data_IF_733940550858
#
_entry.id   IF_733940550858
#
_cell.length_a   1.000
_cell.length_b   1.000
_cell.length_c   1.000
_cell.angle_alpha   90.00
_cell.angle_beta   90.00
_cell.angle_gamma   90.00
#
_symmetry.space_group_name_H-M   'P 1'
#
loop_
_entity.id
_entity.type
_entity.pdbx_description
1 polymer ?
#
# COMPACT_ATOMS: atom_id res chain seq x y z
N UNK A 1 9.38 19.30 6.99
CA UNK A 1 8.60 17.84 7.43
C UNK A 1 9.84 17.47 7.99
N UNK A 2 9.97 16.81 8.89
CA UNK A 2 10.99 15.55 9.64
C UNK A 2 11.88 14.94 8.84
N UNK A 3 12.85 15.52 8.63
CA UNK A 3 13.67 15.20 7.71
C UNK A 3 14.16 15.89 6.39
N UNK A 4 13.80 16.83 6.13
CA UNK A 4 14.20 17.96 4.86
C UNK A 4 15.27 18.64 5.36
N UNK A 5 16.46 18.36 4.85
CA UNK A 5 17.73 19.25 5.68
C UNK A 5 18.34 18.58 6.35
N UNK A 6 19.75 19.31 6.32
CA UNK A 6 21.02 18.28 7.33
C UNK A 6 20.30 18.19 8.82
N UNK A 7 20.71 16.76 9.15
CA UNK A 7 20.43 17.17 11.00
C UNK A 7 21.22 17.77 11.84
N UNK A 8 20.54 18.30 12.20
CA UNK A 8 21.02 19.73 13.31
C UNK A 8 21.68 21.24 12.79
N UNK A 9 20.86 21.43 11.48
CA UNK A 9 21.21 22.53 10.56
C UNK A 9 20.23 23.70 11.74
N UNK A 10 19.32 23.12 11.93
CA UNK A 10 18.31 24.08 12.65
C UNK A 10 17.57 23.89 14.11
N UNK A 11 16.99 24.55 15.04
CA UNK A 11 16.93 23.97 16.47
C UNK A 11 15.58 23.58 16.65
N UNK A 12 15.49 22.69 17.54
CA UNK A 12 13.88 21.81 17.86
C UNK A 12 12.68 22.70 17.62
N UNK A 13 11.72 22.60 16.39
CA UNK A 13 10.83 23.79 16.64
C UNK A 13 10.93 24.50 15.63
N UNK A 14 12.10 24.61 15.13
CA UNK A 14 12.29 25.53 13.75
C UNK A 14 11.30 25.04 12.46
N UNK A 15 11.03 25.35 11.81
CA UNK A 15 10.42 25.02 10.80
C UNK A 15 11.27 25.22 9.59
N UNK A 16 11.45 24.01 8.82
CA UNK A 16 12.24 23.66 7.86
C UNK A 16 12.47 25.14 6.77
N UNK A 17 13.71 25.96 6.67
CA UNK A 17 13.87 26.97 5.85
C UNK A 17 13.69 26.36 4.36
N UNK A 18 13.82 25.48 4.22
CA UNK A 18 13.72 24.67 2.49
C UNK A 18 12.65 24.74 2.20
N UNK A 19 12.39 25.58 1.30
CA UNK A 19 10.90 25.48 0.10
C UNK A 19 10.85 24.72 -0.38
N UNK A 20 9.58 23.87 0.10
CA UNK A 20 9.25 22.72 -0.37
C UNK A 20 9.03 22.72 -1.86
N UNK A 21 10.53 22.57 -2.64
CA UNK A 21 10.43 23.17 -3.98
C UNK A 21 10.67 21.30 -4.27
N UNK A 22 10.04 20.27 -5.01
CA UNK A 22 9.93 19.64 -5.58
C UNK A 22 10.86 18.30 -5.02
N UNK A 23 10.97 18.25 -3.92
CA UNK A 23 12.07 17.09 -3.37
C UNK A 23 10.69 15.48 -3.64
N UNK A 24 11.21 14.34 -4.03
CA UNK A 24 10.56 13.23 -3.57
C UNK A 24 10.23 12.74 -2.00
N UNK A 25 9.17 12.24 -2.54
CA UNK A 25 8.79 12.08 -0.54
C UNK A 25 9.74 11.10 -0.53
N UNK A 26 10.07 11.01 1.41
CA UNK A 26 10.85 10.19 2.20
C UNK A 26 9.87 8.90 2.21
N UNK A 27 10.25 8.02 1.62
CA UNK A 27 9.57 6.60 2.05
C UNK A 27 10.42 5.70 2.77
N UNK A 28 10.16 4.77 3.40
CA UNK A 28 11.34 3.97 4.32
C UNK A 28 10.34 2.39 3.78
N UNK A 29 11.30 1.66 3.79
CA UNK A 29 11.16 0.10 4.14
C UNK A 29 12.16 -0.52 4.94
N UNK A 30 11.28 -1.76 5.48
CA UNK A 30 12.15 -2.30 6.79
C UNK A 30 11.51 -4.07 6.40
N UNK A 31 12.64 -4.73 7.03
CA UNK A 31 12.52 -5.93 7.19
C UNK A 31 13.26 -6.57 8.09
N UNK A 32 12.77 -7.98 8.72
CA UNK A 32 13.61 -8.33 9.54
C UNK A 32 14.64 -9.11 9.32
N UNK A 33 15.59 -9.50 9.68
CA UNK A 33 16.58 -10.31 9.61
C UNK A 33 16.92 -10.98 11.32
N UNK A 34 15.90 -11.86 11.21
CA UNK A 34 15.67 -13.01 12.44
C UNK A 34 14.72 -11.82 13.68
N UNK A 35 15.54 -11.40 14.54
CA UNK A 35 15.17 -10.88 15.60
C UNK A 35 15.47 -9.06 15.35
N UNK A 36 16.76 -9.05 14.09
CA UNK A 36 17.45 -7.62 13.88
C UNK A 36 16.27 -7.20 13.19
N UNK A 37 16.36 -5.39 12.58
CA UNK A 37 16.05 -4.90 12.04
C UNK A 37 16.90 -4.09 10.76
N UNK A 38 16.10 -4.57 9.69
CA UNK A 38 17.23 -3.97 8.60
C UNK A 38 15.99 -3.12 8.11
N UNK A 39 16.41 -1.23 8.05
CA UNK A 39 15.35 -0.84 6.61
C UNK A 39 16.16 0.25 6.16
N UNK A 40 15.42 0.89 5.13
CA UNK A 40 16.18 2.01 4.30
C UNK A 40 15.59 2.89 4.21
N UNK A 41 15.93 4.11 3.83
CA UNK A 41 15.19 5.58 3.46
C UNK A 41 15.11 5.43 1.67
N UNK A 42 14.07 5.48 0.82
CA UNK A 42 14.19 5.40 -0.11
C UNK A 42 15.37 5.77 -0.95
N UNK A 43 16.14 5.38 -1.79
CA UNK A 43 17.21 5.94 -2.46
C UNK A 43 17.89 6.48 -1.99
N UNK A 44 18.43 6.05 -0.38
CA UNK A 44 19.61 6.57 0.62
C UNK A 44 19.75 5.43 1.24
N UNK A 45 20.59 5.75 2.25
CA UNK A 45 21.15 4.41 3.02
C UNK A 45 20.62 3.16 3.78
N UNK A 46 21.05 1.86 3.85
CA UNK A 46 20.45 0.58 4.59
C UNK A 46 20.86 0.87 5.87
N UNK A 47 20.05 0.51 6.95
CA UNK A 47 20.74 0.93 8.21
C UNK A 47 19.90 -0.93 8.57
N UNK A 48 20.98 -1.12 9.88
CA UNK A 48 20.87 -2.35 10.54
C UNK A 48 21.02 -1.95 12.12
N UNK A 49 19.90 -2.49 12.28
CA UNK A 49 19.85 -2.09 14.34
C UNK A 49 19.69 -3.96 14.75
N UNK A 50 20.57 -4.19 15.68
CA UNK A 50 20.86 -4.91 16.60
C UNK A 50 19.78 -5.25 18.04
N UNK A 51 18.94 -5.79 17.86
CA UNK A 51 18.26 -6.33 19.08
C UNK A 51 18.90 -6.29 20.16
N UNK A 52 19.84 -7.12 20.57
CA UNK A 52 20.67 -6.85 21.50
C UNK A 52 21.36 -5.95 22.35
N UNK A 53 21.77 -4.89 21.17
CA UNK A 53 21.61 -3.46 21.90
C UNK A 53 20.68 -2.86 22.61
N UNK A 54 19.62 -3.24 22.47
CA UNK A 54 18.33 -2.68 23.32
C UNK A 54 17.67 -1.44 22.63
N UNK A 55 16.65 -0.91 22.78
CA UNK A 55 16.13 0.06 22.12
C UNK A 55 16.85 1.89 22.41
N UNK A 56 17.35 1.54 23.62
CA UNK A 56 18.54 3.02 23.25
C UNK A 56 19.14 2.89 22.33
N UNK A 57 20.01 1.78 21.72
CA UNK A 57 21.03 1.86 20.91
C UNK A 57 20.28 2.47 19.13
N UNK A 58 21.44 3.28 18.99
CA UNK A 58 20.88 4.22 17.26
C UNK A 58 21.67 2.71 16.39
N UNK A 59 20.47 2.53 15.33
CA UNK A 59 20.90 1.89 14.20
C UNK A 59 22.08 2.20 13.18
N UNK A 60 23.05 1.41 12.76
CA UNK A 60 24.33 2.15 12.12
C UNK A 60 23.85 1.74 10.55
N UNK A 61 24.77 2.44 10.04
CA UNK A 61 24.76 2.22 8.46
C UNK A 61 25.46 0.87 8.04
N UNK A 62 24.76 -0.04 7.24
CA UNK A 62 24.93 -0.99 7.42
C UNK A 62 26.75 -1.17 6.52
N UNK A 63 26.75 -0.09 5.40
CA UNK A 63 28.38 -0.28 5.19
C UNK A 63 29.25 0.08 6.16
N UNK A 64 29.44 0.51 7.35
CA UNK A 64 29.95 0.39 8.59
C UNK A 64 30.16 -0.86 9.17
N UNK A 65 29.12 -1.76 9.12
CA UNK A 65 29.24 -3.05 9.14
C UNK A 65 29.61 -4.04 8.43
N UNK A 66 29.75 -3.82 7.19
CA UNK A 66 29.97 -4.88 5.96
C UNK A 66 31.04 -4.58 5.30
N UNK A 67 31.44 -5.42 4.57
CA UNK A 67 32.30 -5.21 3.41
C UNK A 67 32.32 -4.38 2.60
N UNK A 68 30.81 -4.37 1.62
CA UNK A 68 30.69 -3.46 0.28
C UNK A 68 29.10 -3.88 0.63
N UNK A 69 28.47 -3.38 1.47
CA UNK A 69 27.17 -3.01 1.48
C UNK A 69 26.36 -1.35 0.47
N UNK A 70 25.33 -1.88 -0.48
CA UNK A 70 25.15 -0.48 -1.24
C UNK A 70 24.75 0.56 -0.08
N UNK A 71 25.11 1.72 -0.76
CA UNK A 71 25.11 3.23 -0.18
C UNK A 71 23.69 3.80 -0.40
N UNK A 72 23.50 3.18 -1.20
CA UNK A 72 22.30 3.63 -1.82
C UNK A 72 21.42 2.29 -2.50
N UNK A 73 19.96 2.84 -1.95
CA UNK A 73 18.73 1.67 -2.25
C UNK A 73 17.62 2.08 -2.00
N UNK A 74 16.75 1.70 -3.01
CA UNK A 74 15.03 2.22 -3.53
C UNK A 74 14.50 1.34 -2.27
N UNK A 75 14.96 0.08 -2.47
CA UNK A 75 13.74 -0.83 -1.38
C UNK A 75 14.60 -1.80 -0.65
N UNK A 76 15.02 -2.36 1.00
CA UNK A 76 15.34 -3.57 0.87
C UNK A 76 14.35 -4.09 1.47
N UNK A 77 14.50 -5.93 0.96
CA UNK A 77 13.59 -6.79 1.60
C UNK A 77 14.95 -7.97 2.21
N UNK A 78 13.97 -8.59 3.02
CA UNK A 78 15.18 -10.12 3.62
C UNK A 78 14.46 -11.31 2.92
N UNK A 79 14.95 -12.26 2.53
CA UNK A 79 14.47 -13.18 1.83
C UNK A 79 14.17 -14.00 3.02
N UNK A 80 12.98 -14.64 3.16
CA UNK A 80 12.22 -15.07 4.41
C UNK A 80 13.04 -17.14 4.34
N UNK A 81 13.17 -17.68 3.26
CA UNK A 81 13.39 -18.71 3.00
C UNK A 81 15.12 -18.71 3.09
N UNK A 82 15.42 -17.84 2.52
CA UNK A 82 17.13 -17.95 2.03
C UNK A 82 17.65 -16.94 2.87
N UNK A 83 17.49 -15.78 3.34
CA UNK A 83 18.15 -15.42 4.82
C UNK A 83 19.06 -14.65 4.02
N UNK A 84 18.98 -14.19 3.09
CA UNK A 84 19.80 -13.00 2.16
C UNK A 84 18.58 -11.71 2.45
N UNK A 85 19.78 -10.64 3.18
CA UNK A 85 19.10 -9.32 2.49
C UNK A 85 19.68 -8.90 1.24
N UNK A 86 18.35 -8.16 0.15
CA UNK A 86 17.86 -7.80 -1.04
C UNK A 86 18.05 -6.33 -0.72
N UNK A 87 18.84 -5.50 -1.85
CA UNK A 87 18.35 -4.16 -2.04
C UNK A 87 18.42 -4.09 -3.39
N UNK A 88 16.86 -3.51 -4.06
CA UNK A 88 16.28 -3.10 -4.75
C UNK A 88 17.51 -1.91 -5.34
N UNK A 89 17.39 -1.71 -6.90
CA UNK A 89 17.56 -0.03 -7.39
C UNK A 89 18.72 -0.04 -6.73
N UNK A 90 19.78 -0.22 -6.63
CA UNK A 90 21.37 -0.31 -5.57
C UNK A 90 22.43 0.48 -6.27
N UNK A 91 23.29 0.72 -5.83
CA UNK A 91 24.80 1.21 -6.90
C UNK A 91 25.61 -0.17 -6.53
N UNK A 92 26.57 0.13 -7.63
CA UNK A 92 27.39 -1.27 -7.63
C UNK A 92 28.39 -0.95 -6.87
N UNK A 93 28.90 -2.02 -6.43
CA UNK A 93 30.01 -2.03 -5.47
C UNK A 93 31.31 -1.13 -5.86
N UNK A 94 31.57 -0.15 -5.16
CA UNK A 94 32.73 0.98 -4.70
C UNK A 94 32.57 2.39 -5.79
N UNK A 95 30.92 2.11 -6.39
CA UNK A 95 30.48 3.39 -6.74
C UNK A 95 29.15 4.08 -5.87
N UNK A 96 29.54 5.61 -5.92
CA UNK A 96 27.95 6.35 -5.35
C UNK A 96 27.01 6.59 -6.28
N UNK A 97 26.86 6.54 -7.39
CA UNK A 97 26.14 6.58 -8.32
C UNK A 97 25.17 5.50 -8.63
N UNK A 98 23.73 5.51 -8.00
CA UNK A 98 22.52 4.21 -8.05
C UNK A 98 22.39 4.18 -9.50
N UNK A 99 22.28 2.55 -9.74
CA UNK A 99 21.64 2.14 -10.75
C UNK A 99 20.25 1.29 -9.65
N UNK A 100 19.19 2.29 -11.08
CA UNK A 100 17.86 1.99 -10.24
C UNK A 100 17.27 0.87 -10.84
N UNK A 101 17.89 -0.35 -11.59
CA UNK A 101 17.43 -1.23 -12.38
C UNK A 101 18.54 -2.36 -11.81
N UNK A 102 19.62 -2.25 -10.17
CA UNK A 102 20.51 -3.03 -10.26
C UNK A 102 20.14 -3.29 -8.77
N UNK A 103 19.83 -4.90 -8.55
CA UNK A 103 19.66 -5.90 -7.63
C UNK A 103 20.81 -6.36 -7.03
N UNK A 104 21.08 -6.21 -5.80
CA UNK A 104 22.52 -6.67 -4.66
C UNK A 104 21.69 -7.17 -3.64
N UNK A 105 22.36 -8.44 -3.46
CA UNK A 105 21.98 -9.28 -2.20
C UNK A 105 23.54 -9.41 -1.62
N UNK A 106 22.82 -9.86 -0.10
CA UNK A 106 23.95 -10.46 0.84
C UNK A 106 24.42 -11.83 0.57
N UNK A 107 25.23 -12.20 1.16
CA UNK A 107 25.76 -13.66 1.73
C UNK A 107 24.45 -14.29 2.01
N UNK A 108 23.93 -15.46 1.75
CA UNK A 108 23.23 -16.17 2.68
C UNK A 108 23.75 -15.88 4.41
N UNK A 109 22.63 -16.04 5.13
CA UNK A 109 22.55 -16.10 6.18
C UNK A 109 23.66 -15.21 7.17
N UNK A 110 23.98 -13.92 6.37
CA UNK A 110 25.41 -13.00 6.83
C UNK A 110 24.71 -11.70 6.34
N UNK A 111 24.22 -10.87 6.91
CA UNK A 111 23.54 -9.66 5.97
C UNK A 111 25.25 -8.55 6.06
N UNK A 112 26.59 -8.77 6.29
CA UNK A 112 27.91 -8.13 6.41
C UNK A 112 28.67 -8.27 5.24
N UNK A 113 28.43 -9.65 4.04
CA UNK A 113 29.35 -9.84 3.58
C UNK A 113 28.48 -9.81 1.96
N UNK A 114 28.67 -8.92 1.08
CA UNK A 114 28.29 -8.23 0.14
C UNK A 114 29.14 -8.05 -1.01
N UNK A 115 30.66 -8.69 -1.08
CA UNK A 115 31.83 -8.79 -1.62
C UNK A 115 31.31 -10.48 -2.61
N UNK A 116 30.86 -10.56 -3.51
CA UNK A 116 30.71 -11.60 -4.40
C UNK A 116 32.08 -12.70 -4.55
N UNK A 117 32.49 -13.67 -4.13
CA UNK A 117 33.30 -15.18 -3.87
C UNK A 117 33.16 -16.11 -4.25
N UNK A 118 33.99 -16.81 -4.41
CA UNK A 118 33.71 -18.02 -4.35
C UNK A 118 32.84 -19.29 -4.11
N UNK A 119 33.72 -18.79 -2.09
CA UNK A 119 33.10 -19.49 -1.21
C UNK A 119 31.62 -18.51 -0.57
N UNK A 120 31.14 -18.02 -1.11
CA UNK A 120 29.99 -17.39 -0.88
C UNK A 120 28.57 -16.98 -1.82
N UNK A 121 27.50 -16.60 -1.25
CA UNK A 121 26.31 -16.45 -2.21
C UNK A 121 26.19 -15.10 -2.65
N UNK A 122 26.60 -14.35 -2.10
CA UNK A 122 26.86 -12.65 -2.43
C UNK A 122 26.80 -12.67 -3.88
N UNK A 123 25.69 -11.12 -4.49
CA UNK A 123 25.96 -10.95 -6.24
C UNK A 123 24.78 -9.74 -6.37
N UNK A 124 25.13 -9.76 -7.41
CA UNK A 124 23.98 -9.12 -8.25
C UNK A 124 23.73 -9.25 -9.31
N UNK A 125 22.05 -8.56 -9.54
CA UNK A 125 21.36 -8.74 -11.11
C UNK A 125 21.14 -7.68 -11.35
N UNK A 126 20.82 -7.42 -12.62
CA UNK A 126 20.26 -6.42 -13.11
C UNK A 126 19.14 -6.55 -14.09
N UNK A 127 18.15 -6.02 -14.25
CA UNK A 127 16.54 -5.61 -14.52
C UNK A 127 17.10 -5.14 -16.04
N UNK A 128 16.60 -6.03 -16.95
CA UNK A 128 16.71 -5.17 -18.30
C UNK A 128 16.18 -4.49 -19.27
N UNK A 129 14.49 -4.57 -18.21
CA UNK A 129 13.71 -3.82 -18.52
C UNK A 129 13.09 -3.08 -18.00
N UNK A 130 12.14 -1.65 -17.83
CA UNK A 130 12.23 -0.76 -17.73
C UNK A 130 13.76 0.54 -17.38
N UNK A 131 12.96 1.87 -16.58
CA UNK A 131 13.68 2.67 -16.44
C UNK A 131 14.36 3.08 -14.71
N UNK A 132 13.51 1.86 -14.17
CA UNK A 132 13.83 2.27 -12.74
C UNK A 132 12.62 0.93 -11.93
N UNK A 133 13.33 0.59 -10.96
CA UNK A 133 12.55 -0.49 -9.71
C UNK A 133 11.65 0.31 -9.25
N UNK A 134 10.31 0.63 -9.20
CA UNK A 134 9.32 1.23 -8.39
C UNK A 134 9.27 0.97 -6.78
N UNK A 135 8.92 -0.71 -7.04
CA UNK A 135 8.98 -1.17 -5.92
C UNK A 135 8.93 -3.18 -5.91
N UNK A 136 8.77 -3.47 -4.43
CA UNK A 136 9.12 -5.25 -4.63
C UNK A 136 8.42 -5.84 -3.73
N UNK A 137 7.89 -6.50 -3.96
CA UNK A 137 7.03 -7.35 -2.79
C UNK A 137 7.27 -8.87 -2.65
N UNK A 138 7.26 -8.94 -1.60
CA UNK A 138 7.82 -10.60 -0.93
C UNK A 138 6.42 -11.27 -0.85
N UNK A 139 6.41 -12.41 -1.80
CA UNK A 139 5.39 -13.49 -1.36
C UNK A 139 6.36 -14.80 -0.79
N UNK A 140 5.73 -15.83 -0.59
CA UNK A 140 6.02 -17.38 -0.06
C UNK A 140 7.19 -17.57 -0.94
N UNK A 141 6.86 -17.81 -2.33
CA UNK A 141 8.14 -18.55 -3.18
C UNK A 141 8.78 -17.59 -3.94
N UNK A 142 8.49 -16.31 -3.93
CA UNK A 142 9.14 -15.76 -4.96
C UNK A 142 9.11 -13.91 -4.08
N UNK A 143 10.25 -12.74 -4.90
CA UNK A 143 9.71 -11.72 -4.94
C UNK A 143 9.62 -11.18 -6.26
N UNK A 144 8.51 -10.57 -6.25
CA UNK A 144 7.38 -10.00 -7.69
C UNK A 144 8.59 -8.42 -7.70
N UNK A 145 9.09 -7.69 -8.61
CA UNK A 145 9.69 -6.64 -8.66
C UNK A 145 9.05 -5.97 -10.00
N UNK A 146 8.16 -5.26 -9.24
CA UNK A 146 7.56 -3.86 -10.16
C UNK A 146 8.72 -2.72 -10.73
N UNK A 147 8.84 -2.64 -11.62
CA UNK A 147 9.61 -1.86 -12.80
C UNK A 147 8.45 -0.35 -12.99
N UNK A 148 9.11 0.22 -13.64
CA UNK A 148 8.16 1.55 -14.06
C UNK A 148 6.67 1.03 -15.25
N UNK A 149 7.91 -0.07 -16.17
CA UNK A 149 7.12 -0.79 -17.38
C UNK A 149 6.73 -2.20 -17.25
N UNK A 150 7.18 -2.65 -16.16
CA UNK A 150 7.54 -4.16 -16.06
C UNK A 150 7.49 -5.06 -15.38
N UNK A 151 7.04 -6.18 -14.87
CA UNK A 151 6.63 -7.27 -13.73
C UNK A 151 7.92 -8.05 -13.67
N UNK A 152 8.62 -8.88 -12.81
CA UNK A 152 9.51 -9.69 -12.92
C UNK A 152 9.51 -10.74 -11.26
N UNK A 153 9.59 -11.68 -11.55
CA UNK A 153 9.85 -12.73 -10.56
C UNK A 153 11.13 -13.11 -10.52
N UNK A 154 11.48 -12.67 -9.29
CA UNK A 154 12.82 -12.97 -8.20
C UNK A 154 12.68 -14.21 -7.66
N UNK A 155 13.45 -15.66 -7.90
CA UNK A 155 13.43 -16.68 -7.11
C UNK A 155 14.84 -16.83 -6.77
N UNK A 156 15.09 -17.42 -6.19
CA UNK A 156 16.18 -18.20 -5.21
C UNK A 156 16.06 -19.38 -6.29
N UNK A 157 17.63 -20.22 -7.11
CA UNK A 157 17.99 -20.72 -7.69
C UNK A 157 19.00 -21.75 -7.16
N UNK A 158 19.45 -21.30 -6.29
CA UNK A 158 21.07 -21.70 -5.55
C UNK A 158 22.03 -21.50 -6.25
N UNK A 159 23.40 -22.33 -5.73
CA UNK A 159 24.59 -21.88 -6.39
C UNK A 159 24.74 -22.62 -7.81
N UNK A 160 25.28 -22.20 -8.88
CA UNK A 160 26.29 -20.82 -8.40
C UNK A 160 25.77 -19.46 -9.03
N UNK A 161 23.91 -18.95 -9.58
CA UNK A 161 23.50 -18.16 -9.55
C UNK A 161 22.69 -17.63 -8.53
N UNK A 162 22.77 -18.25 -7.41
CA UNK A 162 21.95 -17.58 -6.08
C UNK A 162 20.34 -17.33 -6.61
N UNK A 163 20.46 -16.32 -7.25
CA UNK A 163 18.94 -15.39 -7.60
C UNK A 163 18.73 -15.90 -8.97
N UNK A 164 17.84 -16.07 -9.93
CA UNK A 164 16.97 -15.75 -11.22
C UNK A 164 15.81 -14.82 -11.09
N UNK A 165 16.28 -14.21 -12.22
CA UNK A 165 14.90 -12.88 -12.81
C UNK A 165 14.23 -13.48 -13.74
N UNK A 166 12.93 -13.30 -13.86
CA UNK A 166 12.08 -13.81 -15.28
C UNK A 166 11.00 -12.49 -15.37
N UNK A 167 11.57 -11.83 -16.81
CA UNK A 167 9.84 -11.21 -17.03
C UNK A 167 8.68 -11.86 -16.84
N UNK A 168 7.51 -11.50 -16.40
CA UNK A 168 6.51 -11.94 -16.33
C UNK A 168 5.70 -11.62 -17.59
N UNK A 169 5.47 -9.88 -17.33
CA UNK A 169 4.89 -8.73 -18.21
C UNK A 169 5.38 -7.76 -18.38
N UNK A 170 4.99 -7.00 -19.69
CA UNK A 170 5.59 -5.90 -19.82
C UNK A 170 4.68 -4.67 -20.28
N UNK A 171 4.24 -3.64 -20.38
CA UNK A 171 3.74 -2.30 -20.29
C UNK A 171 2.47 -2.47 -19.26
N UNK A 172 3.19 -3.06 -18.24
CA UNK A 172 2.28 -3.26 -16.74
C UNK A 172 2.99 -1.72 -16.18
N UNK A 173 1.94 -1.18 -15.60
CA UNK A 173 2.25 0.67 -14.48
C UNK A 173 2.25 -0.03 -13.31
N UNK A 174 2.96 0.37 -12.39
CA UNK A 174 3.02 0.58 -10.99
C UNK A 174 2.42 1.96 -10.22
N UNK A 175 1.37 2.41 -9.68
CA UNK A 175 1.39 4.08 -8.84
C UNK A 175 2.06 3.96 -8.36
N UNK A 176 2.74 3.53 -7.29
CA UNK A 176 4.17 3.63 -6.31
C UNK A 176 4.64 3.30 -5.56
N UNK A 177 5.66 3.49 -4.69
CA UNK A 177 6.10 2.59 -3.60
C UNK A 177 5.55 1.84 -3.11
N UNK A 178 4.49 2.10 -2.11
CA UNK A 178 3.63 1.40 -1.75
C UNK A 178 2.29 1.25 -2.26
N UNK A 179 2.09 1.17 -3.41
CA UNK A 179 0.66 0.74 -4.09
C UNK A 179 0.46 -0.63 -4.25
N UNK A 180 1.38 -0.89 -3.83
CA UNK A 180 1.53 -3.07 -4.11
C UNK A 180 1.53 -3.54 -2.74
N UNK A 181 0.70 -5.05 -2.78
CA UNK A 181 0.40 -5.63 -1.69
C UNK A 181 0.59 -7.33 -1.46
N UNK A 182 1.13 -8.10 -0.90
CA UNK A 182 0.90 -9.61 -1.28
C UNK A 182 -0.31 -10.26 -0.29
N UNK A 183 -0.61 -11.18 -0.80
CA UNK A 183 -2.05 -11.68 0.04
C UNK A 183 -1.85 -13.45 -0.65
N UNK A 184 -0.52 -14.04 0.52
CA UNK A 184 -0.58 -15.44 0.17
C UNK A 184 0.73 -15.32 -0.78
N UNK A 185 0.45 -15.62 -1.72
CA UNK A 185 1.14 -15.95 -3.20
C UNK A 185 0.95 -15.47 -4.20
N UNK A 186 -0.36 -14.58 -4.07
CA UNK A 186 -0.56 -13.60 -4.75
C UNK A 186 -0.13 -12.07 -4.70
N UNK A 187 0.10 -11.28 -5.61
CA UNK A 187 0.49 -9.54 -5.25
C UNK A 187 -0.86 -9.25 -6.09
N UNK A 188 -1.26 -7.96 -5.58
CA UNK A 188 -2.08 -7.01 -5.78
C UNK A 188 -1.45 -5.88 -6.03
N UNK A 189 -1.96 -4.52 -7.26
CA UNK A 189 -0.75 -3.47 -7.37
C UNK A 189 -2.35 -2.20 -8.00
N UNK A 190 -2.42 -0.88 -7.52
CA UNK A 190 -2.74 -0.18 -8.16
C UNK A 190 -1.88 0.10 -9.51
N UNK A 191 -1.87 0.05 -10.60
CA UNK A 191 -1.74 1.09 -12.29
C UNK A 191 -2.13 2.77 -12.02
N UNK A 192 -1.47 3.07 -12.76
CA UNK A 192 -1.93 3.96 -13.44
C UNK A 192 -3.67 4.44 -13.93
N UNK A 193 -4.17 3.63 -14.24
CA UNK A 193 -5.65 3.74 -14.71
C UNK A 193 -6.51 2.42 -14.19
N UNK A 194 -5.79 1.28 -14.03
CA UNK A 194 -6.41 -0.02 -13.50
C UNK A 194 -5.67 -0.56 -12.54
N UNK A 195 -6.46 -1.55 -11.92
CA UNK A 195 -5.75 -2.61 -10.94
C UNK A 195 -5.32 -3.85 -11.86
N UNK A 196 -3.94 -4.36 -10.59
CA UNK A 196 -3.81 -5.92 -11.66
C UNK A 196 -3.55 -6.59 -10.27
N UNK A 197 -3.63 -8.05 -10.66
CA UNK A 197 -3.00 -8.65 -9.58
C UNK A 197 -1.60 -10.20 -10.43
N UNK A 198 -1.09 -10.11 -9.91
CA UNK A 198 -0.11 -11.67 -9.99
C UNK A 198 -0.56 -13.04 -9.24
N UNK A 199 -1.25 -13.87 -9.85
CA UNK A 199 -1.89 -15.13 -9.39
C UNK A 199 -0.86 -16.70 -9.89
N UNK A 200 0.16 -16.15 -10.28
CA UNK A 200 1.32 -17.15 -11.29
C UNK A 200 1.33 -16.10 -12.95
N UNK A 201 0.07 -15.30 -13.11
CA UNK A 201 0.32 -14.66 -14.46
C UNK A 201 -0.10 -13.44 -13.99
N UNK A 202 0.48 -12.11 -14.40
CA UNK A 202 -0.49 -11.12 -14.16
C UNK A 202 -1.67 -11.00 -15.00
N UNK A 203 -2.90 -10.43 -14.38
CA UNK A 203 -3.90 -10.08 -15.03
C UNK A 203 -4.11 -8.87 -14.57
N UNK A 204 -5.15 -7.90 -15.27
CA UNK A 204 -5.64 -6.72 -15.00
C UNK A 204 -7.22 -7.28 -14.16
N UNK A 205 -7.78 -6.51 -13.10
CA UNK A 205 -8.62 -7.16 -12.54
C UNK A 205 -9.87 -5.91 -12.85
N UNK A 206 -10.98 -6.49 -12.97
CA UNK A 206 -12.30 -6.15 -13.74
C UNK A 206 -12.46 -5.07 -12.36
N UNK A 207 -12.36 -3.36 -12.26
CA UNK A 207 -13.00 -2.38 -11.38
C UNK A 207 -14.12 -1.64 -12.21
N UNK A 208 -15.30 -1.95 -11.41
CA UNK A 208 -16.17 -1.40 -11.46
C UNK A 208 -16.49 -0.13 -11.31
N UNK A 209 -16.08 0.27 -10.31
CA UNK A 209 -15.30 1.68 -9.61
C UNK A 209 -13.93 2.05 -10.41
N UNK A 210 -13.72 1.73 -11.24
CA UNK A 210 -12.37 2.41 -12.22
C UNK A 210 -12.84 3.62 -12.08
N UNK A 211 -13.52 4.20 -12.76
CA UNK A 211 -13.78 6.13 -13.34
C UNK A 211 -14.03 6.71 -11.96
N UNK A 212 -14.55 6.26 -11.21
CA UNK A 212 -14.51 7.24 -9.90
C UNK A 212 -13.33 7.23 -9.21
N UNK A 213 -12.67 6.41 -9.17
CA UNK A 213 -11.27 6.28 -8.64
C UNK A 213 -10.07 7.23 -9.08
N UNK A 214 -9.96 6.84 -10.54
CA UNK A 214 -9.19 7.37 -11.25
C UNK A 214 -9.06 8.98 -11.89
N UNK A 215 -10.05 9.21 -12.06
CA UNK A 215 -10.91 10.58 -12.59
C UNK A 215 -10.96 11.68 -10.76
N UNK A 216 -10.66 10.92 -10.05
CA UNK A 216 -10.63 11.88 -8.92
C UNK A 216 -9.33 11.63 -8.34
N UNK A 217 -8.54 10.93 -8.94
CA UNK A 217 -6.53 10.92 -8.06
C UNK A 217 -5.91 12.02 -8.68
N UNK A 218 -5.39 12.41 -7.04
CA UNK A 218 -4.00 13.74 -7.54
C UNK A 218 -2.88 12.91 -8.36
N UNK A 219 -2.73 13.37 -8.92
CA UNK A 219 -1.22 12.60 -9.69
C UNK A 219 -0.38 12.86 -8.96
N UNK A 220 -0.13 14.75 -8.57
CA UNK A 220 1.20 15.27 -8.30
C UNK A 220 1.17 14.34 -7.09
N UNK A 221 0.76 13.73 -6.17
CA UNK A 221 0.37 13.24 -4.58
C UNK A 221 0.75 11.93 -4.75
N UNK A 222 1.04 10.83 -5.79
CA UNK A 222 1.04 9.43 -6.06
C UNK A 222 1.68 9.16 -5.30
N UNK A 223 2.57 9.00 -4.64
CA UNK A 223 3.40 8.92 -4.20
C UNK A 223 3.30 8.27 -2.55
N UNK A 224 1.84 8.78 -2.11
CA UNK A 224 1.37 8.36 -0.91
C UNK A 224 0.19 7.74 -0.56
N UNK A 225 0.22 7.28 -2.03
CA UNK A 225 -0.76 6.10 -2.19
C UNK A 225 -0.11 4.61 -1.45
N UNK A 226 -0.89 4.16 -0.40
CA UNK A 226 -0.55 3.33 0.51
C UNK A 226 -1.74 2.12 0.17
N UNK A 227 -1.27 0.82 -0.04
CA UNK A 227 -2.31 -0.25 0.34
C UNK A 227 -1.92 -1.35 1.36
N UNK A 228 -3.50 -1.90 1.83
CA UNK A 228 -3.31 -2.15 2.62
C UNK A 228 -4.22 -3.79 2.59
N UNK A 229 -3.50 -4.77 3.81
CA UNK A 229 -4.82 -6.04 3.55
C UNK A 229 -5.57 -5.82 5.12
N UNK A 230 -6.91 -6.30 4.98
CA UNK A 230 -7.97 -6.73 5.82
C UNK A 230 -8.02 -8.17 5.79
N UNK A 231 -7.52 -8.87 6.38
CA UNK A 231 -7.23 -10.53 6.28
C UNK A 231 -8.25 -11.11 7.14
N UNK A 232 -9.15 -10.16 7.61
CA UNK A 232 -10.50 -10.73 8.46
C UNK A 232 -11.30 -10.87 7.43
N UNK A 233 -11.77 -9.89 6.55
CA UNK A 233 -12.84 -9.66 6.23
C UNK A 233 -12.30 -9.99 4.12
N UNK A 234 -11.04 -10.59 3.75
CA UNK A 234 -10.45 -10.93 2.54
C UNK A 234 -10.78 -9.65 1.67
N UNK A 235 -10.44 -8.28 2.28
CA UNK A 235 -10.20 -6.85 1.57
C UNK A 235 -8.73 -6.55 1.45
N UNK A 236 -8.55 -6.07 0.74
CA UNK A 236 -7.40 -5.28 0.05
C UNK A 236 -7.92 -3.76 0.05
N UNK A 237 -7.45 -3.06 0.53
CA UNK A 237 -7.18 -1.29 0.87
C UNK A 237 -6.52 -0.49 -0.31
N UNK A 238 -6.80 0.86 -1.07
CA UNK A 238 -5.61 1.60 -1.17
C UNK A 238 -6.21 3.09 -1.11
N UNK A 239 -5.62 3.43 0.16
CA UNK A 239 -5.52 5.03 0.38
C UNK A 239 -4.67 5.59 -0.85
N UNK A 240 -5.62 6.67 -0.90
CA UNK A 240 -5.39 7.64 -2.12
C UNK A 240 -5.74 9.28 -1.86
N UNK A 241 -4.65 10.09 -2.49
CA UNK A 241 -5.39 11.82 -2.37
C UNK A 241 -6.25 11.74 -3.11
N UNK A 242 -7.12 12.32 -3.25
CA UNK A 242 -8.15 13.00 -3.86
C UNK A 242 -7.73 14.39 -4.89
N UNK A 243 -8.60 14.85 -6.20
CA UNK A 243 -8.04 15.84 -6.58
C UNK A 243 -9.10 16.93 -6.26
N UNK A 244 -10.18 16.62 -6.18
CA UNK A 244 -11.47 17.00 -6.31
C UNK A 244 -11.67 17.51 -4.64
N UNK A 245 -11.44 17.03 -3.72
CA UNK A 245 -11.35 17.82 -2.23
C UNK A 245 -10.64 19.07 -2.17
N UNK A 246 -11.48 20.03 -2.78
CA UNK A 246 -10.70 21.29 -2.79
C UNK A 246 -10.00 21.89 -1.60
N UNK A 247 -8.96 21.75 -1.27
CA UNK A 247 -8.17 22.62 -0.40
C UNK A 247 -8.12 23.90 -1.34
N UNK A 248 -7.55 25.18 -0.85
CA UNK A 248 -7.15 26.49 -1.84
C UNK A 248 -7.05 25.93 -3.21
N UNK A 249 -6.19 24.78 -3.47
CA UNK A 249 -5.20 24.57 -4.88
C UNK A 249 -5.49 23.18 -5.56
N UNK A 250 -6.98 22.77 -5.04
CA UNK A 250 -7.17 21.54 -5.84
C UNK A 250 -7.11 20.65 -5.63
N UNK A 251 -7.26 19.62 -5.11
CA UNK A 251 -6.57 18.39 -4.23
C UNK A 251 -6.61 18.74 -3.11
N UNK A 252 -6.02 16.82 -2.33
CA UNK A 252 -5.55 16.66 -0.84
C UNK A 252 -4.08 16.53 -1.26
N UNK A 253 -3.55 16.94 -0.07
CA UNK A 253 -1.92 16.70 -0.31
C UNK A 253 -1.80 15.24 0.64
N UNK A 254 -3.01 14.84 1.17
CA UNK A 254 -2.65 13.71 2.00
C UNK A 254 -4.00 12.66 1.68
N UNK A 255 -3.58 11.33 1.87
CA UNK A 255 -4.83 10.36 1.43
C UNK A 255 -5.82 10.89 2.23
N UNK A 256 -6.97 11.09 1.89
CA UNK A 256 -8.30 11.06 1.86
C UNK A 256 -9.59 10.44 1.50
N UNK A 257 -9.05 9.75 0.53
CA UNK A 257 -9.94 8.13 0.11
C UNK A 257 -9.34 7.24 -0.07
N UNK A 258 -10.22 6.21 0.35
CA UNK A 258 -9.82 4.76 -0.18
C UNK A 258 -10.68 3.58 -1.31
N UNK A 259 -10.17 3.13 -2.01
CA UNK A 259 -10.70 1.83 -2.63
C UNK A 259 -10.39 0.37 -1.82
N UNK A 260 -11.61 -0.29 -2.32
CA UNK A 260 -11.15 -1.59 -1.57
C UNK A 260 -11.91 -2.59 -3.14
N UNK A 261 -11.13 -3.80 -2.90
CA UNK A 261 -10.84 -5.19 -3.57
C UNK A 261 -11.58 -6.03 -2.68
N UNK A 262 -12.39 -6.38 -2.38
CA UNK A 262 -12.58 -7.93 -1.77
C UNK A 262 -12.25 -9.19 -2.83
N UNK A 263 -11.09 -9.88 -2.73
CA UNK A 263 -10.89 -10.89 -3.35
C UNK A 263 -11.45 -12.14 -3.41
N UNK A 264 -12.33 -12.33 -2.20
CA UNK A 264 -12.82 -13.48 -2.34
C UNK A 264 -14.69 -13.32 -2.66
N UNK A 265 -15.00 -12.19 -2.62
CA UNK A 265 -16.37 -11.81 -3.13
C UNK A 265 -16.33 -11.69 -4.62
N UNK A 266 -15.45 -10.52 -4.69
CA UNK A 266 -14.95 -10.22 -6.19
C UNK A 266 -15.26 -8.61 -6.42
N UNK A 267 -15.32 -8.17 -5.21
CA UNK A 267 -16.61 -6.74 -5.70
C UNK A 267 -15.48 -5.58 -4.82
N UNK A 268 -16.31 -4.38 -5.43
CA UNK A 268 -15.46 -3.57 -5.07
C UNK A 268 -16.20 -2.35 -4.58
N UNK A 269 -15.88 -1.62 -3.45
CA UNK A 269 -16.61 -0.41 -2.96
C UNK A 269 -15.55 0.69 -2.43
N UNK A 270 -15.94 1.93 -2.19
CA UNK A 270 -15.48 3.25 -1.90
C UNK A 270 -15.94 4.13 -0.72
N UNK A 271 -14.41 4.39 -0.69
CA UNK A 271 -15.46 5.54 0.88
C UNK A 271 -13.79 6.83 1.05
N UNK A 272 -14.33 7.29 2.21
CA UNK A 272 -13.56 8.65 2.51
C UNK A 272 -13.07 8.63 3.79
N UNK A 273 -11.67 8.12 4.08
CA UNK A 273 -11.01 7.81 5.23
C UNK A 273 -9.33 7.98 5.09
N UNK A 274 -8.93 9.34 5.33
CA UNK A 274 -7.67 9.77 6.07
C UNK A 274 -6.78 8.72 6.65
N UNK A 275 -5.66 8.15 5.96
CA UNK A 275 -5.09 7.13 6.18
C UNK A 275 -3.58 7.79 5.48
N UNK A 276 -2.84 7.19 6.41
CA UNK A 276 -1.37 7.39 5.42
C UNK A 276 -0.61 5.93 5.30
N UNK A 277 -0.52 5.14 5.99
CA UNK A 277 -0.12 3.77 6.59
C UNK A 277 -1.27 2.89 6.72
N UNK A 278 -1.25 1.01 6.20
CA UNK A 278 -1.59 0.18 7.10
C UNK A 278 -1.31 -1.43 7.70
N UNK A 279 -1.31 -1.90 8.81
CA UNK A 279 -0.73 -2.71 9.11
C UNK A 279 -1.86 -3.98 9.71
N UNK A 280 -2.21 -4.75 9.12
CA UNK A 280 -2.59 -5.89 9.41
C UNK A 280 -3.18 -6.81 10.43
N UNK A 281 -3.81 -7.09 11.11
CA UNK A 281 -3.62 -8.08 12.01
C UNK A 281 -3.04 -9.34 12.29
N UNK A 282 -2.49 -9.34 13.07
CA UNK A 282 -1.32 -10.45 13.30
C UNK A 282 -0.63 -10.57 14.52
N UNK A 283 0.54 -9.79 15.10
CA UNK A 283 0.88 -9.51 16.51
C UNK A 283 0.16 -8.62 16.89
N UNK A 284 -0.69 -7.88 16.51
CA UNK A 284 -1.63 -7.19 16.97
C UNK A 284 -3.23 -7.65 16.95
N UNK A 285 -4.36 -7.58 17.96
CA UNK A 285 -5.16 -7.96 17.95
C UNK A 285 -6.06 -7.67 16.69
N UNK A 286 -6.46 -5.96 16.40
CA UNK A 286 -6.48 -5.37 15.50
C UNK A 286 -5.83 -4.39 14.51
N UNK A 287 -6.43 -4.53 13.27
CA UNK A 287 -5.40 -3.95 12.08
C UNK A 287 -5.21 -2.21 13.08
N UNK A 288 -3.93 -2.06 12.18
CA UNK A 288 -3.89 -0.27 12.48
C UNK A 288 -3.71 0.28 11.46
N UNK A 289 -3.74 1.61 11.53
CA UNK A 289 -3.15 2.76 10.93
C UNK A 289 -3.13 3.93 11.29
N UNK A 290 -2.05 4.92 10.61
CA UNK A 290 -2.03 6.61 10.90
C UNK A 290 -2.56 7.02 10.25
N UNK A 291 -3.03 8.28 10.60
CA UNK A 291 -3.67 9.57 9.84
C UNK A 291 -2.85 10.60 11.05
N UNK A 292 -2.12 11.91 10.97
CA UNK A 292 -1.71 12.88 10.77
C UNK A 292 -0.54 12.38 11.92
N UNK A 293 -1.19 12.48 13.68
CA UNK A 293 -0.02 12.00 14.06
C UNK A 293 -0.65 11.02 15.70
N UNK A 294 -1.18 10.27 14.71
CA UNK A 294 -2.32 9.54 15.85
C UNK A 294 -2.17 8.26 14.86
N UNK A 295 -2.48 7.37 15.96
CA UNK A 295 -2.50 5.84 15.41
C UNK A 295 -3.93 5.19 16.15
N UNK A 296 -4.20 4.61 14.77
CA UNK A 296 -5.84 4.03 15.19
C UNK A 296 -5.77 2.86 14.99
N UNK A 297 -6.59 2.12 15.60
CA UNK A 297 -7.31 0.38 15.72
C UNK A 297 -8.32 0.60 14.98
N UNK A 298 -8.28 -0.22 13.62
CA UNK A 298 -9.50 -0.72 13.45
C UNK A 298 -9.98 -1.80 13.77
N UNK A 299 -11.31 -1.67 13.31
CA UNK A 299 -12.17 -3.18 13.43
C UNK A 299 -12.23 -3.58 14.62
N UNK A 300 -12.83 -2.22 15.37
CA UNK A 300 -12.76 -2.18 17.54
C UNK A 300 -13.78 -1.09 17.39
N UNK A 301 -14.89 -1.99 17.91
CA UNK A 301 -16.24 -0.84 18.33
C UNK A 301 -17.22 -1.17 17.19
N UNK A 302 -17.95 -0.03 17.00
CA UNK A 302 -19.05 0.78 16.91
C UNK A 302 -19.67 1.94 15.88
N UNK A 303 -18.48 2.66 16.49
CA UNK A 303 -18.16 4.29 15.84
C UNK A 303 -16.64 4.73 15.05
N UNK A 304 -16.86 5.91 15.15
CA UNK A 304 -15.47 6.28 14.41
C UNK A 304 -15.06 7.43 15.83
N UNK A 305 -14.30 7.05 16.21
CA UNK A 305 -13.40 7.32 17.30
C UNK A 305 -14.64 8.31 18.70
N UNK A 306 -15.63 7.47 18.61
CA UNK A 306 -16.37 7.79 20.04
C UNK A 306 -17.54 8.61 18.93
N UNK A 307 -17.79 8.56 17.69
CA UNK A 307 -18.37 9.34 17.15
C UNK A 307 -19.45 8.68 15.94
N UNK A 308 -20.74 8.56 16.37
CA UNK A 308 -21.46 7.51 15.76
C UNK A 308 -21.59 7.98 13.96
N UNK A 309 -21.24 6.96 13.30
CA UNK A 309 -21.35 7.05 11.95
C UNK A 309 -22.62 6.71 10.92
N UNK A 310 -22.83 7.49 9.86
CA UNK A 310 -24.33 6.79 9.43
C UNK A 310 -23.49 5.77 8.46
N UNK A 311 -24.64 4.82 8.44
CA UNK A 311 -24.62 3.48 7.74
C UNK A 311 -25.91 3.49 7.07
N UNK A 312 -25.45 3.34 5.95
CA UNK A 312 -26.39 3.24 4.90
C UNK A 312 -26.39 2.23 3.35
N UNK A 313 -27.60 1.90 2.88
CA UNK A 313 -27.73 0.36 1.79
C UNK A 313 -28.55 1.00 0.99
N UNK A 314 -27.78 1.48 0.07
CA UNK A 314 -28.76 1.92 -1.50
C UNK A 314 -28.64 0.50 -2.79
N UNK A 315 -29.69 0.36 -2.79
CA UNK A 315 -29.83 -0.32 -4.14
C UNK A 315 -29.70 0.30 -5.59
N UNK A 316 -29.08 -0.05 -6.55
CA UNK A 316 -29.13 0.29 -7.69
C UNK A 316 -30.20 0.10 -8.30
N UNK A 317 -30.93 1.25 -9.19
CA UNK A 317 -32.68 1.50 -9.31
C UNK A 317 -33.32 0.31 -10.21
N UNK A 318 -34.15 -0.05 -9.67
CA UNK A 318 -35.08 -1.17 -9.88
C UNK A 318 -35.67 -0.98 -11.00
N UNK A 319 -35.68 -1.35 -12.33
CA UNK A 319 -36.88 -1.68 -13.16
C UNK A 319 -37.93 -2.76 -13.18
N UNK A 320 -38.64 -2.36 -13.59
CA UNK A 320 -39.55 -3.79 -14.14
C UNK A 320 -40.27 -3.49 -15.73
N UNK A 321 -39.96 -4.74 -15.84
CA UNK A 321 -40.05 -5.45 -17.49
C UNK A 321 -39.33 -3.92 -18.40
N UNK A 322 -37.92 -3.77 -18.23
CA UNK A 322 -37.11 -3.24 -19.14
C UNK A 322 -37.40 -1.57 -18.86
N UNK A 323 -38.24 -1.09 -17.76
CA UNK A 323 -38.73 0.74 -17.61
C UNK A 323 -40.05 1.11 -18.46
N UNK A 324 -40.67 -0.18 -19.29
CA UNK A 324 -41.09 0.42 -20.05
C UNK A 324 -42.60 0.84 -19.70
N UNK A 325 -42.99 0.41 -18.24
CA UNK A 325 -44.05 0.61 -17.59
C UNK A 325 -43.92 1.67 -15.98
N UNK A 326 -44.92 2.47 -16.02
CA UNK A 326 -44.68 2.71 -14.45
C UNK A 326 -45.41 2.09 -13.38
N UNK A 327 -44.83 1.83 -12.20
CA UNK A 327 -44.76 1.36 -11.23
C UNK A 327 -45.40 2.20 -10.07
N UNK A 328 -46.38 1.43 -9.48
CA UNK A 328 -47.30 2.32 -8.27
C UNK A 328 -46.98 1.59 -6.82
N UNK A 329 -45.90 1.76 -6.19
CA UNK A 329 -45.76 1.15 -4.95
C UNK A 329 -47.20 1.44 -4.06
N UNK A 330 -47.81 0.66 -3.32
CA UNK A 330 -48.89 0.74 -2.59
C UNK A 330 -48.21 -0.06 -0.93
N UNK A 331 -47.01 -0.24 -1.32
CA UNK A 331 -46.62 -0.49 0.58
C UNK A 331 -45.45 -0.95 0.56
N UNK A 332 -44.03 -0.72 1.54
CA UNK A 332 -43.08 -0.88 1.57
C UNK A 332 -43.47 -2.26 2.94
N UNK A 333 -42.88 -3.34 3.00
CA UNK A 333 -42.58 -4.01 4.14
C UNK A 333 -41.06 -4.28 4.42
N UNK A 334 -40.42 -3.89 5.58
CA UNK A 334 -39.18 -3.53 5.56
C UNK A 334 -38.87 -5.19 6.42
N UNK A 335 -38.00 -5.79 6.06
CA UNK A 335 -37.67 -6.59 6.87
C UNK A 335 -36.25 -6.76 7.54
N UNK A 336 -36.28 -6.12 8.73
CA UNK A 336 -35.04 -5.66 9.46
C UNK A 336 -35.15 -6.87 11.28
N UNK A 337 -33.73 -7.03 11.30
CA UNK A 337 -33.62 -7.44 12.89
C UNK A 337 -32.77 -6.85 13.36
N UNK A 338 -32.83 -6.55 14.46
CA UNK A 338 -32.18 -5.15 15.41
C UNK A 338 -31.29 -6.75 16.37
N UNK A 339 -31.40 -7.98 15.48
CA UNK A 339 -30.53 -8.59 17.14
C UNK A 339 -29.23 -8.12 17.12
N UNK A 340 -28.47 -8.32 18.26
CA UNK A 340 -26.70 -7.94 18.32
C UNK A 340 -26.70 -6.47 18.20
N UNK A 341 -27.64 -5.87 17.88
CA UNK A 341 -27.34 -3.80 18.04
C UNK A 341 -27.14 -3.71 19.26
N UNK A 342 -26.05 -3.49 19.11
CA UNK A 342 -25.63 -2.32 20.78
C UNK A 342 -26.56 -1.49 21.22
N UNK A 343 -27.06 -1.80 22.18
CA UNK A 343 -28.24 -0.96 22.96
C UNK A 343 -27.67 0.32 23.87
N UNK A 344 -27.22 1.62 23.63
CA UNK A 344 -27.27 2.28 24.36
C UNK A 344 -28.16 2.54 25.63
N UNK A 345 -28.01 2.12 26.66
CA UNK A 345 -29.08 1.88 27.72
C UNK A 345 -29.89 3.63 27.82
N UNK A 346 -29.38 4.22 27.72
CA UNK A 346 -30.26 5.54 27.35
C UNK A 346 -31.28 5.62 26.59
N UNK A 347 -31.26 4.95 25.12
CA UNK A 347 -32.37 5.10 24.35
C UNK A 347 -32.69 3.75 23.59
N UNK A 348 -34.28 3.33 24.24
CA UNK A 348 -34.13 2.15 23.65
C UNK A 348 -35.20 2.32 22.16
N UNK A 349 -34.42 3.45 21.93
CA UNK A 349 -34.87 3.56 20.18
C UNK A 349 -34.26 3.05 19.10
N UNK A 350 -34.47 1.81 18.46
CA UNK A 350 -33.34 1.32 17.77
C UNK A 350 -34.31 1.87 16.18
N UNK A 351 -34.00 2.32 15.28
CA UNK A 351 -34.49 2.74 14.01
C UNK A 351 -33.82 2.56 12.78
N UNK A 352 -34.43 2.07 11.52
CA UNK A 352 -33.93 2.24 10.32
C UNK A 352 -34.88 3.39 9.70
N UNK A 353 -34.10 3.89 8.99
CA UNK A 353 -34.80 5.24 7.81
C UNK A 353 -34.77 4.64 6.46
N UNK A 354 -36.11 4.29 5.92
CA UNK A 354 -36.22 3.77 4.77
C UNK A 354 -36.63 4.87 3.65
N UNK A 355 -35.67 5.21 2.55
CA UNK A 355 -35.84 5.87 1.70
C UNK A 355 -36.39 5.75 0.15
N UNK A 356 -37.04 5.99 -0.42
CA UNK A 356 -37.50 5.48 -1.88
C UNK A 356 -37.12 6.70 -2.58
N UNK A 357 -36.80 6.24 -3.52
CA UNK A 357 -36.25 7.22 -4.76
C UNK A 357 -36.79 6.61 -6.00
N UNK A 358 -37.29 7.74 -6.45
CA UNK A 358 -38.01 7.22 -8.09
C UNK A 358 -37.42 8.16 -9.02
N UNK A 359 -37.52 7.38 -10.36
CA UNK A 359 -36.89 8.28 -11.45
C UNK A 359 -37.95 7.77 -12.49
N UNK A 360 -37.54 9.12 -13.31
CA UNK A 360 -39.01 8.92 -14.76
C UNK A 360 -38.25 8.23 -16.17
N UNK A 361 -37.11 8.45 -16.06
CA UNK A 361 -36.06 7.79 -17.18
C UNK A 361 -34.95 7.73 -16.91
N UNK A 362 -34.02 6.77 -17.18
CA UNK A 362 -32.75 6.48 -16.37
C UNK A 362 -31.72 7.23 -16.89
N UNK A 363 -31.91 8.32 -17.09
CA UNK A 363 -31.15 9.91 -17.20
C UNK A 363 -31.66 10.68 -16.20
N UNK A 364 -32.49 10.51 -15.70
CA UNK A 364 -32.72 11.61 -14.78
C UNK A 364 -32.32 11.28 -13.22
N UNK A 365 -32.26 12.48 -12.66
CA UNK A 365 -31.36 12.50 -10.89
C UNK A 365 -32.85 11.54 -9.97
N UNK A 366 -31.99 10.56 -9.34
CA UNK A 366 -33.43 9.78 -8.56
C UNK A 366 -34.18 11.40 -7.42
N UNK A 367 -35.24 11.15 -7.41
CA UNK A 367 -36.18 12.24 -6.49
C UNK A 367 -36.51 11.28 -5.08
N UNK A 368 -36.50 11.77 -4.29
CA UNK A 368 -36.75 10.92 -2.99
C UNK A 368 -38.97 11.16 -3.17
N UNK A 369 -39.22 10.16 -2.89
CA UNK A 369 -40.97 9.94 -2.82
C UNK A 369 -40.92 10.80 -1.49
N UNK A 370 -41.94 11.99 -1.36
CA UNK A 370 -42.45 12.18 -0.08
C UNK A 370 -43.90 11.64 0.54
#
# INVERSE_FOLDING_TARGET
GWGAGTWGADGWGSASSETAGGGTMRLWSQDNFGEDLIFNQRDGFVFYWDKTLGVSSRAKNLIELSDAAPTKSRKVIVSERDRHVICFGANPIGETVQDRLLVRFSSQENPFFWTPRATNTAGSLRIGSGSEIVTAVKTRREIIVLTDTSVHSMQFIGPPFTFGINQLASAITVRGFNSAVAVGDSVFWMGYDRFYVYDGRVQVIPCSVRDHVFQDFNETQSDKVYAGINSAFGEIFWFYPSETNSGANGGTDENDRYVVYNYDQKIWYVGNLSRSSWVDRGVYQYPMSTDSNLVYNHEKGNDNDGTAFTSFIESSPIDIQDGDQFVFIRRMIPDVSFENSDTDISNDNKQAVFSLKSQRTPKDLPRNLK
#
